data_IF_594257593149
#
_entry.id   IF_594257593149
#
_cell.length_a   1.000
_cell.length_b   1.000
_cell.length_c   1.000
_cell.angle_alpha   90.00
_cell.angle_beta   90.00
_cell.angle_gamma   90.00
#
_symmetry.space_group_name_H-M   'P 1'
#
loop_
_entity.id
_entity.type
_entity.pdbx_description
1 polymer ?
#
# COMPACT_ATOMS: atom_id res chain seq x y z
N UNK A 1 9.11 -24.92 -12.69
CA UNK A 1 8.70 -23.84 -11.74
C UNK A 1 8.07 -22.70 -12.88
N UNK A 2 7.12 -22.78 -13.08
CA UNK A 2 6.29 -22.16 -14.30
C UNK A 2 6.06 -20.58 -13.42
N UNK A 3 6.77 -19.31 -13.47
CA UNK A 3 7.51 -18.01 -12.98
C UNK A 3 6.00 -17.14 -14.05
N UNK A 4 4.68 -16.87 -13.12
CA UNK A 4 3.93 -15.98 -13.90
C UNK A 4 4.51 -14.53 -14.01
N UNK A 5 4.83 -13.75 -14.93
CA UNK A 5 5.26 -12.60 -14.96
C UNK A 5 4.28 -11.64 -15.17
N UNK A 6 4.12 -10.49 -14.73
CA UNK A 6 3.72 -9.41 -15.02
C UNK A 6 3.54 -8.66 -16.73
N UNK A 7 2.35 -8.64 -17.30
CA UNK A 7 2.03 -8.46 -18.33
C UNK A 7 3.20 -7.04 -18.94
N UNK A 8 3.53 -6.93 -20.22
CA UNK A 8 4.59 -6.28 -20.19
C UNK A 8 5.98 -6.28 -20.11
N UNK A 9 6.25 -7.45 -19.05
CA UNK A 9 7.53 -7.77 -18.53
C UNK A 9 8.77 -7.78 -19.57
N UNK A 10 9.55 -7.65 -20.10
CA UNK A 10 10.58 -7.93 -21.06
C UNK A 10 11.82 -8.71 -20.48
N UNK A 11 11.82 -9.70 -21.41
CA UNK A 11 13.26 -10.56 -21.14
C UNK A 11 13.99 -10.04 -22.12
N UNK A 12 15.44 -10.31 -21.59
CA UNK A 12 16.71 -9.89 -22.34
C UNK A 12 17.44 -11.23 -21.49
N UNK A 13 18.20 -12.03 -23.02
CA UNK A 13 18.97 -12.92 -22.55
C UNK A 13 20.05 -12.72 -23.39
N UNK A 14 21.02 -12.91 -22.32
CA UNK A 14 22.68 -12.09 -22.93
C UNK A 14 23.33 -13.73 -22.04
N UNK A 15 24.46 -14.29 -23.18
CA UNK A 15 25.72 -14.93 -23.14
C UNK A 15 25.52 -15.56 -21.36
N UNK A 16 25.37 -14.83 -20.65
CA UNK A 16 25.96 -15.17 -18.99
C UNK A 16 24.88 -15.07 -18.10
N UNK A 17 24.02 -14.09 -18.42
CA UNK A 17 23.03 -13.66 -17.77
C UNK A 17 21.89 -14.09 -18.30
N UNK A 18 20.20 -13.79 -17.23
CA UNK A 18 19.55 -13.04 -18.15
C UNK A 18 18.55 -12.24 -17.05
N UNK A 19 18.12 -11.28 -18.17
CA UNK A 19 17.35 -9.73 -17.29
C UNK A 19 16.23 -9.67 -17.83
N UNK A 20 15.06 -9.36 -16.66
CA UNK A 20 13.76 -9.03 -16.42
C UNK A 20 13.16 -7.98 -15.84
N UNK A 21 12.72 -7.22 -17.01
CA UNK A 21 12.67 -5.72 -16.74
C UNK A 21 10.97 -5.54 -16.65
N UNK A 22 10.24 -5.99 -15.45
CA UNK A 22 9.11 -5.36 -14.86
C UNK A 22 8.61 -4.15 -14.71
N UNK A 23 7.40 -3.78 -15.51
CA UNK A 23 6.71 -2.54 -15.46
C UNK A 23 6.25 -1.99 -14.06
N UNK A 24 6.45 -1.19 -13.85
CA UNK A 24 5.64 -1.01 -12.67
C UNK A 24 4.45 -0.72 -12.53
N UNK A 25 3.34 -1.59 -11.84
CA UNK A 25 1.91 -1.51 -11.60
C UNK A 25 1.47 -0.37 -11.88
N UNK A 26 -0.03 -0.35 -12.37
CA UNK A 26 -1.07 0.51 -12.75
C UNK A 26 -1.77 0.63 -11.54
N UNK A 27 -1.53 2.44 -11.09
CA UNK A 27 -2.28 2.33 -9.29
C UNK A 27 -3.44 3.03 -9.69
N UNK A 28 -4.10 2.84 -11.02
CA UNK A 28 -5.20 4.05 -11.11
C UNK A 28 -6.20 3.34 -10.69
N UNK A 29 -6.32 2.32 -10.46
CA UNK A 29 -7.22 1.25 -9.50
C UNK A 29 -7.63 1.84 -7.83
N UNK A 30 -6.01 2.46 -7.41
CA UNK A 30 -6.22 2.79 -6.42
C UNK A 30 -6.56 4.14 -5.59
N UNK A 31 -6.76 4.74 -6.65
CA UNK A 31 -7.12 6.48 -6.89
C UNK A 31 -9.04 6.64 -5.61
N UNK A 32 -9.31 5.85 -5.97
CA UNK A 32 -10.87 5.93 -5.26
C UNK A 32 -10.95 5.40 -4.45
N UNK A 33 -9.73 5.44 -3.41
CA UNK A 33 -10.31 5.15 -2.29
C UNK A 33 -10.24 6.48 -1.08
N UNK A 34 -11.56 6.33 -0.32
CA UNK A 34 -11.76 7.72 0.89
C UNK A 34 -11.08 7.53 1.61
N UNK A 35 -9.93 8.73 1.56
CA UNK A 35 -9.08 8.83 2.76
C UNK A 35 -9.08 9.50 3.85
N UNK A 36 -8.58 9.01 5.04
CA UNK A 36 -9.49 9.33 6.89
C UNK A 36 -8.23 10.73 6.72
N UNK A 37 -8.62 12.22 6.94
CA UNK A 37 -8.31 12.72 7.33
C UNK A 37 -8.05 12.87 8.71
N UNK A 38 -6.69 13.48 9.11
CA UNK A 38 -6.48 13.38 10.54
C UNK A 38 -7.21 14.24 11.36
N UNK A 39 -7.90 15.36 11.16
CA UNK A 39 -8.54 16.52 11.37
C UNK A 39 -9.94 15.62 11.58
N UNK A 40 -10.01 14.50 11.36
CA UNK A 40 -11.23 13.72 11.12
C UNK A 40 -11.66 12.86 11.79
N UNK A 41 -10.96 12.33 12.92
CA UNK A 41 -10.11 11.71 13.98
C UNK A 41 -10.08 12.38 15.40
N UNK A 42 -10.42 11.51 16.39
CA UNK A 42 -11.01 12.05 17.59
C UNK A 42 -9.63 13.15 18.73
N UNK A 43 -9.44 13.34 19.48
CA UNK A 43 -8.30 14.02 20.10
C UNK A 43 -6.78 13.12 19.93
N UNK A 44 -7.10 12.04 19.96
CA UNK A 44 -5.92 11.04 20.79
C UNK A 44 -5.23 10.59 19.41
N UNK A 45 -6.47 10.88 18.41
CA UNK A 45 -5.81 10.47 17.11
C UNK A 45 -5.23 11.27 16.20
N UNK A 46 -5.76 13.41 16.29
CA UNK A 46 -4.91 13.85 16.26
C UNK A 46 -3.89 14.32 16.77
N UNK A 47 -3.35 13.80 18.04
CA UNK A 47 -2.26 14.17 18.74
C UNK A 47 -1.01 12.60 18.47
N UNK A 48 -1.57 11.83 18.32
CA UNK A 48 -0.74 10.79 17.71
C UNK A 48 -0.15 10.75 15.85
N UNK A 49 -1.23 11.17 14.92
CA UNK A 49 -0.66 11.85 14.02
C UNK A 49 -0.71 13.56 13.52
N UNK A 50 0.44 13.93 14.56
CA UNK A 50 0.69 15.18 14.91
C UNK A 50 1.32 15.84 13.55
N UNK A 51 1.39 16.51 12.68
CA UNK A 51 1.88 16.83 11.64
C UNK A 51 1.61 16.22 9.95
N UNK A 52 0.72 15.36 10.03
CA UNK A 52 0.43 14.77 8.78
C UNK A 52 -0.80 14.71 8.35
N UNK A 53 -1.34 14.99 7.45
CA UNK A 53 -2.99 15.90 7.14
C UNK A 53 -4.11 14.69 6.92
N UNK A 54 -3.32 13.69 6.47
CA UNK A 54 -3.49 12.32 5.86
C UNK A 54 -3.23 11.47 6.65
N UNK A 55 -3.97 10.18 5.86
CA UNK A 55 -3.91 8.63 6.22
C UNK A 55 -3.33 8.45 4.98
N UNK A 56 -2.14 7.32 4.70
CA UNK A 56 -1.84 6.74 3.17
C UNK A 56 -3.41 6.02 3.14
N UNK A 57 -3.02 5.40 1.63
CA UNK A 57 -4.43 4.41 1.41
C UNK A 57 -4.68 2.97 1.94
N UNK A 58 -3.11 2.28 2.32
CA UNK A 58 -3.42 1.37 3.36
C UNK A 58 -4.28 1.61 4.71
N UNK A 59 -3.39 2.36 5.32
CA UNK A 59 -4.18 3.00 6.41
C UNK A 59 -5.62 3.60 6.35
N UNK A 60 -5.99 4.13 5.65
CA UNK A 60 -6.95 4.61 5.26
C UNK A 60 -8.30 3.23 5.47
N UNK A 61 -8.01 2.12 4.61
CA UNK A 61 -8.67 1.59 4.58
C UNK A 61 -8.88 0.38 5.72
N UNK A 62 -7.90 0.19 6.33
CA UNK A 62 -7.39 -0.33 7.46
C UNK A 62 -8.03 0.22 8.45
N UNK A 63 -8.20 1.79 8.82
CA UNK A 63 -8.53 2.85 10.39
C UNK A 63 -9.84 2.00 10.74
N UNK A 64 -10.88 2.07 9.50
CA UNK A 64 -12.13 1.55 10.58
C UNK A 64 -12.08 0.40 11.48
N UNK A 65 -11.53 -0.91 10.70
CA UNK A 65 -11.08 -2.19 11.46
C UNK A 65 -10.16 -2.19 12.96
N UNK A 66 -9.25 -1.52 12.38
CA UNK A 66 -8.32 -1.80 13.49
C UNK A 66 -8.37 -0.41 14.60
N UNK A 67 -9.04 0.43 14.17
CA UNK A 67 -9.41 1.84 15.47
C UNK A 67 -11.08 1.65 16.19
N UNK A 68 -11.67 0.77 15.23
CA UNK A 68 -13.34 0.88 16.12
C UNK A 68 -13.64 -0.38 16.51
N UNK A 69 -12.44 -1.63 15.78
CA UNK A 69 -12.74 -2.78 16.48
C UNK A 69 -11.82 -3.34 17.51
N UNK A 70 -12.00 -4.50 18.06
CA UNK A 70 -10.52 -4.92 18.77
C UNK A 70 -10.47 -6.34 17.86
N UNK A 71 -11.01 -6.75 16.49
CA UNK A 71 -10.68 -8.36 16.23
C UNK A 71 -9.02 -8.58 15.75
N UNK A 72 -8.86 -9.61 15.48
CA UNK A 72 -7.45 -9.63 14.70
C UNK A 72 -7.35 -9.44 13.53
N UNK A 73 -6.57 -8.33 13.05
CA UNK A 73 -6.17 -8.55 11.74
C UNK A 73 -4.81 -8.54 10.89
N UNK A 74 -5.43 -9.08 9.91
CA UNK A 74 -3.93 -9.93 8.79
C UNK A 74 -3.79 -8.51 7.47
N UNK A 75 -2.70 -8.20 7.61
CA UNK A 75 -2.29 -6.86 6.57
C UNK A 75 -1.64 -7.65 5.63
N UNK A 76 -1.60 -7.45 4.25
CA UNK A 76 -0.46 -7.99 3.41
C UNK A 76 -0.84 -6.68 2.60
N UNK A 77 0.49 -5.59 2.69
CA UNK A 77 1.03 -4.56 2.02
C UNK A 77 2.50 -4.69 1.20
N UNK A 78 2.53 -3.89 0.01
CA UNK A 78 3.57 -4.01 -0.62
C UNK A 78 4.81 -3.28 0.92
N UNK A 79 5.97 -3.35 0.37
CA UNK A 79 7.24 -2.98 1.36
C UNK A 79 7.10 -1.47 1.16
N UNK A 80 6.96 -0.33 1.87
CA UNK A 80 6.52 0.83 1.93
C UNK A 80 5.30 1.59 2.03
N UNK A 81 4.45 0.68 1.83
CA UNK A 81 2.82 1.26 1.94
C UNK A 81 2.08 1.19 3.43
N UNK A 82 2.89 1.19 4.73
CA UNK A 82 3.23 1.08 5.76
C UNK A 82 4.28 2.09 6.59
N UNK A 83 5.48 2.34 6.26
CA UNK A 83 6.42 2.95 6.97
C UNK A 83 5.62 4.19 7.75
N UNK A 84 6.28 4.10 8.98
CA UNK A 84 5.97 5.51 9.91
C UNK A 84 5.96 6.64 9.35
#
# INVERSE_FOLDING_TARGET
LQLCVPVGTKRIVHRTYEEFIVPPSDITSIQDVRHIYIKDMDELGQLAFKGYEKLNVIQSIVFEQAYKTRENLLICAPTGAGGF
#
